data_IF_241459107887
#
_entry.id   IF_241459107887
#
_cell.length_a   1.000
_cell.length_b   1.000
_cell.length_c   1.000
_cell.angle_alpha   90.00
_cell.angle_beta   90.00
_cell.angle_gamma   90.00
#
_symmetry.space_group_name_H-M   'P 1'
#
loop_
_entity.id
_entity.type
_entity.pdbx_description
1 polymer ?
#
# COMPACT_ATOMS: atom_id res chain seq x y z
N UNK A 1 8.68 -14.82 -7.60
CA UNK A 1 8.48 -13.98 -8.09
C UNK A 1 6.98 -13.51 -8.89
N UNK A 2 6.12 -13.02 -7.68
CA UNK A 2 4.52 -13.23 -8.51
C UNK A 2 4.85 -11.85 -8.90
N UNK A 3 3.99 -11.81 -9.89
CA UNK A 3 3.42 -10.47 -10.35
C UNK A 3 2.09 -9.93 -9.84
N UNK A 4 1.66 -9.02 -9.23
CA UNK A 4 0.06 -8.91 -8.80
C UNK A 4 -0.64 -8.15 -10.06
N UNK A 5 -1.73 -8.98 -10.03
CA UNK A 5 -2.34 -8.58 -10.85
C UNK A 5 -2.81 -6.87 -10.45
N UNK A 6 -2.95 -6.09 -11.31
CA UNK A 6 -3.28 -4.90 -10.80
C UNK A 6 -5.07 -4.88 -11.86
N UNK A 7 -5.98 -5.22 -10.73
CA UNK A 7 -7.56 -5.59 -10.74
C UNK A 7 -7.45 -3.55 -11.51
N UNK A 8 -7.92 -3.60 -12.45
CA UNK A 8 -8.11 -2.40 -13.40
C UNK A 8 -9.69 -2.28 -13.25
N UNK A 9 -10.17 -1.76 -11.91
CA UNK A 9 -11.65 -1.62 -11.57
C UNK A 9 -12.22 -0.26 -11.32
N UNK A 10 -11.06 0.64 -11.45
CA UNK A 10 -11.82 2.57 -11.88
C UNK A 10 -11.50 2.97 -12.84
N UNK A 11 -11.48 2.25 -13.79
CA UNK A 11 -11.85 2.56 -15.21
C UNK A 11 -13.18 3.07 -15.71
N UNK A 12 -13.65 2.58 -15.15
CA UNK A 12 -15.38 2.45 -15.64
C UNK A 12 -16.36 3.31 -14.95
N UNK A 13 -16.28 3.81 -13.68
CA UNK A 13 -17.25 4.78 -12.96
C UNK A 13 -16.93 5.99 -13.59
N UNK A 14 -16.17 6.42 -14.33
CA UNK A 14 -16.39 8.45 -14.68
C UNK A 14 -16.91 8.32 -15.95
N UNK A 15 -17.11 7.41 -16.95
CA UNK A 15 -17.75 7.14 -18.13
C UNK A 15 -19.45 7.94 -17.84
N UNK A 16 -19.92 7.41 -17.06
CA UNK A 16 -21.32 7.90 -17.01
C UNK A 16 -21.60 9.10 -16.50
N UNK A 17 -20.70 9.34 -15.67
CA UNK A 17 -21.29 11.03 -14.99
C UNK A 17 -21.29 12.44 -16.17
N UNK A 18 -20.92 12.37 -17.17
CA UNK A 18 -21.04 13.05 -18.19
C UNK A 18 -22.40 13.29 -19.41
N UNK A 19 -23.23 12.35 -19.88
CA UNK A 19 -24.34 12.27 -20.21
C UNK A 19 -25.68 12.59 -19.45
N UNK A 20 -25.66 13.93 -18.11
CA UNK A 20 -26.70 13.78 -17.47
C UNK A 20 -26.79 15.52 -17.55
N UNK A 21 -26.94 16.37 -18.86
CA UNK A 21 -27.34 17.59 -18.67
C UNK A 21 -28.16 17.77 -20.27
N UNK A 22 -29.10 16.85 -19.66
CA UNK A 22 -30.61 17.83 -20.77
C UNK A 22 -32.08 18.11 -19.86
N UNK A 23 -32.18 18.78 -20.28
CA UNK A 23 -33.63 19.59 -19.64
C UNK A 23 -34.95 18.75 -19.80
N UNK A 24 -35.69 19.24 -19.03
CA UNK A 24 -37.00 18.70 -18.03
C UNK A 24 -38.24 18.16 -19.07
N UNK A 25 -38.81 17.11 -19.38
CA UNK A 25 -40.31 17.13 -19.61
C UNK A 25 -41.12 16.49 -18.06
N UNK A 26 -41.99 16.89 -18.05
CA UNK A 26 -43.04 16.33 -16.44
C UNK A 26 -44.47 15.45 -17.97
N UNK A 27 -44.11 14.01 -17.52
CA UNK A 27 -45.45 13.18 -17.84
C UNK A 27 -45.91 12.15 -16.88
N UNK A 28 -47.02 12.80 -15.97
CA UNK A 28 -47.16 11.59 -15.10
C UNK A 28 -47.84 10.46 -15.70
N UNK A 29 -47.56 9.32 -14.92
CA UNK A 29 -48.50 7.96 -15.13
C UNK A 29 -47.78 7.07 -14.12
N UNK A 30 -48.78 6.75 -12.87
CA UNK A 30 -49.17 6.18 -12.43
C UNK A 30 -48.72 4.46 -11.75
N UNK A 31 -48.86 4.05 -10.50
CA UNK A 31 -48.09 3.10 -10.20
C UNK A 31 -48.66 1.85 -10.51
N UNK A 32 -47.97 0.38 -10.74
CA UNK A 32 -48.43 -1.02 -10.99
C UNK A 32 -47.63 -1.93 -9.82
N UNK A 33 -47.46 -1.88 -8.59
CA UNK A 33 -47.10 -3.82 -7.92
C UNK A 33 -48.34 -4.58 -8.72
N UNK A 34 -47.81 -6.07 -7.94
CA UNK A 34 -46.70 -6.59 -7.38
C UNK A 34 -46.58 -8.14 -8.48
N UNK A 35 -45.05 -8.87 -7.73
CA UNK A 35 -45.19 -10.12 -8.22
C UNK A 35 -44.39 -10.90 -7.10
N UNK A 36 -44.48 -11.23 -5.75
CA UNK A 36 -43.75 -12.19 -4.63
C UNK A 36 -43.70 -13.42 -5.52
N UNK A 37 -42.65 -13.92 -5.57
CA UNK A 37 -42.46 -15.37 -5.66
C UNK A 37 -41.77 -15.86 -4.49
N UNK A 38 -42.53 -16.41 -3.37
CA UNK A 38 -41.93 -17.54 -2.68
C UNK A 38 -41.70 -18.55 -3.57
N UNK A 39 -40.91 -19.47 -3.27
CA UNK A 39 -40.56 -21.05 -3.33
C UNK A 39 -39.72 -21.28 -2.28
N UNK A 40 -40.03 -22.32 -1.04
CA UNK A 40 -39.67 -22.81 -0.58
C UNK A 40 -38.21 -24.10 -0.57
N UNK A 41 -37.66 -24.62 0.70
CA UNK A 41 -36.63 -25.92 0.25
C UNK A 41 -37.15 -27.15 0.24
N UNK A 42 -36.67 -27.89 -1.20
CA UNK A 42 -37.16 -29.33 -0.53
C UNK A 42 -36.30 -30.11 0.06
N UNK A 43 -36.08 -30.87 0.92
CA UNK A 43 -34.80 -32.08 1.39
C UNK A 43 -34.56 -33.44 0.46
N UNK A 44 -33.65 -33.81 1.05
CA UNK A 44 -33.23 -35.05 0.97
C UNK A 44 -31.95 -34.93 -0.27
N UNK A 45 -30.87 -36.15 -0.45
CA UNK A 45 -30.92 -37.57 -0.12
C UNK A 45 -29.80 -37.90 0.31
N UNK A 46 -29.53 -38.43 1.85
CA UNK A 46 -28.16 -39.47 2.58
C UNK A 46 -28.22 -40.39 1.40
N UNK A 47 -26.97 -40.15 0.35
CA UNK A 47 -26.30 -41.41 -0.22
C UNK A 47 -24.56 -41.76 0.54
N UNK A 48 -24.80 -42.40 1.34
CA UNK A 48 -23.69 -43.00 1.99
C UNK A 48 -22.89 -43.95 0.58
N UNK A 49 -22.16 -43.15 0.20
CA UNK A 49 -20.81 -44.08 -0.73
C UNK A 49 -19.65 -44.21 0.47
N UNK A 50 -19.22 -44.97 0.49
CA UNK A 50 -17.75 -45.72 1.28
C UNK A 50 -16.55 -45.14 0.27
N UNK A 51 -16.00 -44.27 0.35
CA UNK A 51 -14.57 -43.70 -0.62
C UNK A 51 -13.25 -44.32 0.84
N UNK A 52 -13.30 -45.46 0.08
CA UNK A 52 -11.54 -45.47 0.40
C UNK A 52 -10.40 -44.48 -0.24
N UNK A 53 -10.35 -43.95 1.29
CA UNK A 53 -9.12 -43.05 1.48
C UNK A 53 -7.79 -43.49 0.88
N UNK A 54 -7.09 -43.43 -0.30
CA UNK A 54 -5.44 -43.39 -0.41
C UNK A 54 -4.91 -42.67 0.20
N UNK A 55 -3.95 -43.24 1.31
CA UNK A 55 -2.98 -42.83 2.67
C UNK A 55 -2.61 -41.95 2.23
N UNK A 56 -2.81 -41.01 1.85
CA UNK A 56 -1.90 -39.10 1.31
C UNK A 56 -0.72 -38.97 2.66
N UNK A 57 0.18 -38.59 2.36
CA UNK A 57 1.44 -38.65 3.08
C UNK A 57 1.18 -37.04 4.08
N UNK A 58 1.65 -37.18 5.17
CA UNK A 58 1.59 -36.47 6.50
C UNK A 58 2.16 -34.99 5.68
N UNK A 59 1.17 -34.02 4.81
CA UNK A 59 1.59 -32.53 4.56
C UNK A 59 0.80 -31.95 5.25
N UNK A 60 0.96 -31.43 6.93
CA UNK A 60 -0.01 -31.17 7.81
C UNK A 60 1.33 -30.50 8.57
N UNK A 61 1.81 -29.11 8.09
CA UNK A 61 1.00 -28.12 9.38
C UNK A 61 1.78 -26.97 9.35
N UNK A 62 1.65 -26.18 7.87
CA UNK A 62 2.38 -24.96 7.69
C UNK A 62 1.47 -23.64 7.51
N UNK A 63 0.28 -24.58 6.54
CA UNK A 63 -1.08 -23.55 5.91
C UNK A 63 -1.71 -23.08 7.42
N UNK A 64 -1.70 -24.06 8.36
CA UNK A 64 -2.45 -23.50 9.08
C UNK A 64 -1.78 -22.20 10.70
N UNK A 65 -0.83 -22.45 10.36
CA UNK A 65 -0.04 -21.27 11.47
C UNK A 65 -0.13 -20.21 10.39
N UNK A 66 -0.05 -20.18 9.24
CA UNK A 66 -0.25 -18.53 8.48
C UNK A 66 -1.80 -18.10 8.30
N UNK A 67 -2.76 -19.28 8.40
CA UNK A 67 -4.27 -18.60 8.78
C UNK A 67 -4.02 -17.89 10.03
N UNK A 68 -4.23 -18.36 11.42
CA UNK A 68 -3.74 -18.20 12.37
C UNK A 68 -3.24 -16.95 12.89
N UNK A 69 -2.12 -16.68 12.08
CA UNK A 69 -1.53 -15.42 12.05
C UNK A 69 -2.20 -13.95 10.99
N UNK A 70 -2.60 -14.40 10.00
CA UNK A 70 -3.05 -13.97 9.19
C UNK A 70 -4.44 -13.23 9.98
N UNK A 71 -5.03 -13.70 10.65
CA UNK A 71 -6.45 -13.73 11.81
C UNK A 71 -6.32 -12.40 12.87
N UNK A 72 -5.06 -12.95 12.99
CA UNK A 72 -4.75 -12.46 14.63
C UNK A 72 -4.48 -10.99 14.03
N UNK A 73 -3.86 -10.94 13.00
CA UNK A 73 -3.03 -9.41 12.37
C UNK A 73 -4.55 -8.95 11.84
N UNK A 74 -5.40 -9.41 11.51
CA UNK A 74 -6.85 -8.56 10.87
C UNK A 74 -7.29 -8.49 12.41
N UNK A 75 -7.80 -8.56 13.29
CA UNK A 75 -8.57 -8.40 14.47
C UNK A 75 -7.42 -7.24 15.04
N UNK A 76 -6.01 -7.41 15.31
CA UNK A 76 -5.61 -6.37 15.66
C UNK A 76 -5.63 -4.76 14.62
N UNK A 77 -5.68 -4.93 13.58
CA UNK A 77 -6.48 -4.33 12.19
C UNK A 77 -7.77 -3.27 12.71
N UNK A 78 -8.68 -3.93 12.98
CA UNK A 78 -9.95 -3.74 13.51
C UNK A 78 -10.16 -3.20 14.85
N UNK A 79 -9.38 -3.44 15.45
CA UNK A 79 -8.58 -2.59 17.09
C UNK A 79 -8.36 -1.30 16.93
N UNK A 80 -7.48 -1.40 16.11
CA UNK A 80 -6.33 0.10 15.57
C UNK A 80 -6.89 0.58 14.52
N UNK A 81 -7.48 0.34 14.06
CA UNK A 81 -8.02 1.19 13.21
C UNK A 81 -9.24 2.69 13.61
N UNK A 82 -10.29 2.21 14.33
CA UNK A 82 -11.39 3.54 14.67
C UNK A 82 -10.16 4.35 16.23
N UNK A 83 -8.82 3.90 16.64
CA UNK A 83 -8.33 4.54 17.26
C UNK A 83 -7.14 5.40 16.80
N UNK A 84 -6.49 4.95 16.06
CA UNK A 84 -5.94 5.90 15.27
C UNK A 84 -5.85 6.64 14.05
N UNK A 85 -7.08 6.13 13.51
CA UNK A 85 -7.55 6.74 12.31
C UNK A 85 -9.51 7.35 12.79
N UNK A 86 -9.65 8.39 13.40
CA UNK A 86 -10.72 8.26 13.35
C UNK A 86 -11.40 9.66 12.19
N UNK A 87 -10.34 9.92 11.70
CA UNK A 87 -10.79 10.96 9.96
C UNK A 87 -10.22 10.69 9.16
N UNK A 88 -10.02 9.25 8.89
CA UNK A 88 -9.35 8.62 7.47
C UNK A 88 -8.09 8.92 6.72
N UNK A 89 -7.40 8.12 5.88
CA UNK A 89 -6.01 8.07 5.47
C UNK A 89 -5.84 9.62 5.25
N UNK A 90 -4.65 10.27 6.10
CA UNK A 90 -4.39 11.52 5.76
C UNK A 90 -3.11 11.37 4.79
N UNK A 91 -3.13 12.63 3.96
CA UNK A 91 -2.22 12.54 2.65
C UNK A 91 -0.61 13.57 3.54
N UNK A 92 -1.07 14.34 3.77
CA UNK A 92 -0.20 14.94 4.25
C UNK A 92 1.13 14.69 4.76
N UNK A 93 1.43 13.57 5.22
CA UNK A 93 2.10 12.51 5.33
C UNK A 93 3.40 12.27 3.83
N UNK A 94 2.61 11.92 3.10
CA UNK A 94 3.14 11.58 2.02
C UNK A 94 3.77 12.67 1.07
N UNK A 95 2.48 14.21 1.08
CA UNK A 95 3.47 15.34 0.68
C UNK A 95 4.54 15.47 1.37
N UNK A 96 4.37 15.78 3.10
CA UNK A 96 5.62 15.88 3.57
C UNK A 96 6.74 15.45 3.64
N UNK A 97 6.67 13.87 2.86
CA UNK A 97 7.94 13.20 2.88
C UNK A 97 8.62 13.87 0.88
N UNK A 98 7.46 13.87 0.55
CA UNK A 98 7.78 14.26 -0.94
C UNK A 98 8.69 15.52 -0.89
N UNK A 99 8.20 16.90 -0.06
CA UNK A 99 8.88 17.90 0.00
C UNK A 99 10.09 17.77 0.65
N UNK A 100 10.24 16.35 1.67
CA UNK A 100 11.46 16.81 2.42
C UNK A 100 12.57 16.10 1.14
N UNK A 101 12.21 14.95 0.53
CA UNK A 101 13.26 14.55 -0.52
C UNK A 101 13.48 15.50 -1.58
N UNK A 102 12.37 16.56 -2.19
CA UNK A 102 12.83 17.80 -2.98
C UNK A 102 13.46 18.86 -2.72
N UNK A 103 13.36 19.41 -1.30
CA UNK A 103 13.86 20.05 -0.65
C UNK A 103 15.54 19.68 -0.30
N UNK A 104 15.63 18.42 -0.01
CA UNK A 104 17.26 17.82 0.20
C UNK A 104 18.20 17.44 -1.24
N UNK A 105 17.44 17.57 -2.03
CA UNK A 105 18.20 17.49 -3.38
C UNK A 105 19.36 18.20 -3.94
N UNK A 106 19.73 19.64 -3.22
CA UNK A 106 20.18 21.00 -4.01
C UNK A 106 21.16 20.23 -3.09
N UNK A 107 21.39 19.55 -2.02
CA UNK A 107 23.12 19.01 -1.43
C UNK A 107 23.53 18.26 -1.75
N UNK A 108 24.44 18.43 -2.32
CA UNK A 108 25.28 17.40 -2.79
C UNK A 108 25.76 16.38 -1.56
N UNK A 109 25.84 15.23 -2.00
CA UNK A 109 25.66 13.75 -1.13
C UNK A 109 27.58 14.03 -0.34
N UNK A 110 28.65 14.55 -0.97
CA UNK A 110 29.32 15.26 -0.39
C UNK A 110 29.52 16.33 0.91
N UNK A 111 27.93 17.51 0.85
CA UNK A 111 27.56 17.84 2.25
C UNK A 111 27.08 17.20 3.05
N UNK A 112 26.36 16.20 2.29
CA UNK A 112 25.38 15.53 3.35
C UNK A 112 25.98 13.69 3.27
N UNK A 113 26.58 13.57 4.24
CA UNK A 113 27.25 11.94 3.75
C UNK A 113 25.97 10.98 4.46
N UNK A 114 25.24 10.10 3.37
CA UNK A 114 24.49 9.44 4.12
C UNK A 114 22.77 9.52 3.38
N UNK A 115 23.12 10.59 2.98
CA UNK A 115 22.06 10.68 1.55
C UNK A 115 21.89 10.08 0.40
N UNK A 116 20.57 9.56 -0.16
CA UNK A 116 20.68 8.73 -1.28
C UNK A 116 21.04 9.68 -2.58
N UNK A 117 21.69 9.22 -3.41
CA UNK A 117 21.83 10.35 -5.01
C UNK A 117 20.87 11.08 -5.24
N UNK A 118 21.05 12.11 -5.76
CA UNK A 118 20.92 13.35 -6.22
C UNK A 118 18.97 12.65 -6.98
N UNK A 119 19.34 12.24 -7.90
CA UNK A 119 18.59 11.73 -8.93
C UNK A 119 17.44 10.86 -8.00
N UNK A 120 17.78 9.91 -6.90
CA UNK A 120 17.12 9.16 -6.56
C UNK A 120 16.35 9.88 -5.52
N UNK A 121 16.43 10.93 -4.58
CA UNK A 121 15.93 11.94 -4.46
C UNK A 121 14.72 12.13 -4.54
N UNK A 122 14.94 13.24 -5.79
CA UNK A 122 13.89 13.29 -7.15
C UNK A 122 12.86 12.40 -7.58
N UNK A 123 13.38 11.42 -7.34
CA UNK A 123 12.71 10.09 -7.99
C UNK A 123 11.91 9.86 -7.20
N UNK A 124 12.33 9.66 -5.84
CA UNK A 124 11.03 9.47 -4.20
C UNK A 124 10.66 10.56 -4.35
N UNK A 125 10.92 11.97 -3.93
CA UNK A 125 9.98 13.17 -4.37
C UNK A 125 8.57 12.96 -5.10
N UNK A 126 9.09 13.28 -6.09
CA UNK A 126 8.18 12.61 -7.26
C UNK A 126 7.23 11.31 -6.95
N UNK A 127 7.14 10.27 -6.78
CA UNK A 127 6.86 9.12 -6.26
C UNK A 127 5.85 9.49 -4.65
N UNK A 128 6.51 9.81 -3.47
CA UNK A 128 5.78 10.50 -2.72
C UNK A 128 4.34 11.54 -2.89
N UNK A 129 5.07 12.09 -3.93
CA UNK A 129 3.99 13.50 -4.31
C UNK A 129 2.70 12.78 -5.24
N UNK A 130 2.95 11.41 -6.39
CA UNK A 130 1.83 10.68 -6.66
C UNK A 130 1.06 9.76 -5.90
N UNK A 131 1.91 9.41 -4.52
CA UNK A 131 0.83 8.54 -3.48
C UNK A 131 -0.02 9.88 -2.73
N UNK A 132 0.24 10.79 -2.53
CA UNK A 132 -0.25 12.09 -1.83
C UNK A 132 -1.86 12.15 -2.83
N UNK A 133 -1.07 12.82 -4.08
CA UNK A 133 -1.65 12.64 -5.20
C UNK A 133 -3.14 11.50 -5.11
N UNK A 134 -2.91 10.43 -5.77
CA UNK A 134 -3.90 9.25 -5.40
C UNK A 134 -4.76 9.35 -3.69
N UNK A 135 -4.10 9.60 -2.83
CA UNK A 135 -5.06 9.60 -1.62
C UNK A 135 -5.51 10.78 -1.66
N UNK A 136 -5.21 11.62 -2.14
CA UNK A 136 -6.63 13.12 -2.13
C UNK A 136 -7.84 12.77 -3.29
N UNK A 137 -7.17 11.87 -4.15
CA UNK A 137 -8.51 11.36 -5.33
C UNK A 137 -9.42 10.83 -4.80
N UNK A 138 -9.26 10.46 -3.23
CA UNK A 138 -10.53 9.24 -2.50
C UNK A 138 -9.46 8.02 -3.04
N UNK A 139 -8.41 7.92 -3.63
CA UNK A 139 -8.05 6.02 -3.60
C UNK A 139 -6.76 6.02 -3.09
N UNK A 140 -7.08 6.32 -1.91
CA UNK A 140 -6.54 6.18 -0.22
C UNK A 140 -5.80 5.17 -0.18
N UNK A 141 -6.47 3.63 -1.11
CA UNK A 141 -5.47 1.83 -0.76
C UNK A 141 -4.29 2.06 -1.48
N UNK A 142 -4.72 2.28 -3.19
CA UNK A 142 -3.51 2.34 -3.85
C UNK A 142 -2.38 3.72 -3.57
N UNK A 143 -3.04 5.05 -3.20
CA UNK A 143 -2.12 5.82 -2.36
C UNK A 143 -1.56 5.33 -0.81
N UNK A 144 -1.70 4.42 -0.30
CA UNK A 144 -1.29 4.19 0.64
C UNK A 144 -0.29 2.77 0.56
N UNK A 145 -0.74 2.22 -0.62
CA UNK A 145 0.50 1.06 -1.18
C UNK A 145 1.53 1.73 -2.02
N UNK A 146 1.48 2.75 -2.52
CA UNK A 146 2.58 3.42 -2.91
C UNK A 146 3.40 3.86 -2.02
N UNK A 147 3.00 4.11 -0.91
CA UNK A 147 3.94 5.04 -0.14
C UNK A 147 4.18 3.91 0.93
N UNK A 148 4.10 2.82 0.91
CA UNK A 148 4.43 1.68 1.98
C UNK A 148 5.36 0.95 1.24
N UNK A 149 5.14 0.88 -0.05
CA UNK A 149 6.24 0.13 -1.12
C UNK A 149 7.85 1.04 -1.37
N UNK A 150 7.24 1.80 -1.77
CA UNK A 150 8.38 3.48 -1.95
C UNK A 150 9.11 3.40 -0.57
N UNK A 151 8.53 3.60 0.68
CA UNK A 151 9.22 3.35 2.20
C UNK A 151 10.23 2.26 2.39
N UNK A 152 9.84 1.34 2.26
CA UNK A 152 10.42 0.02 1.95
C UNK A 152 11.77 0.30 1.07
N UNK A 153 11.41 0.39 -0.24
CA UNK A 153 12.73 0.47 -1.74
C UNK A 153 13.34 1.66 -0.71
N UNK A 154 13.21 2.79 -0.38
CA UNK A 154 13.85 3.91 0.31
C UNK A 154 14.89 3.18 1.37
N UNK A 155 14.39 2.35 2.65
CA UNK A 155 15.13 1.70 3.04
C UNK A 155 16.49 0.92 2.57
N UNK A 156 15.57 -0.13 1.59
CA UNK A 156 16.73 -1.27 1.07
C UNK A 156 17.67 -0.64 0.36
N UNK A 157 17.37 0.46 -0.78
CA UNK A 157 18.61 1.53 -1.37
C UNK A 157 19.58 2.17 -0.76
N UNK A 158 18.58 2.73 0.75
CA UNK A 158 19.71 3.07 1.56
C UNK A 158 21.34 1.79 2.09
N UNK A 159 20.26 0.84 2.67
CA UNK A 159 21.28 -0.05 3.28
C UNK A 159 22.13 -0.23 1.75
N UNK A 160 21.74 -1.03 0.91
CA UNK A 160 22.82 -1.42 -0.06
C UNK A 160 23.56 0.51 -0.84
N UNK A 161 23.08 1.24 -1.02
CA UNK A 161 24.15 2.46 -1.09
C UNK A 161 25.46 2.64 0.19
N UNK A 162 24.95 2.53 1.74
CA UNK A 162 25.95 2.73 2.62
C UNK A 162 26.79 1.14 2.63
N UNK A 163 26.72 0.34 2.42
CA UNK A 163 27.55 -0.84 1.99
C UNK A 163 28.40 -0.58 1.15
N UNK A 164 27.84 -0.43 -0.60
CA UNK A 164 28.87 0.23 -1.56
C UNK A 164 29.67 1.41 -1.55
N UNK A 165 29.56 2.21 -0.42
CA UNK A 165 29.95 3.15 0.03
C UNK A 165 31.38 3.17 0.55
N UNK A 166 31.01 2.06 1.34
CA UNK A 166 32.37 1.57 2.35
C UNK A 166 32.88 0.92 1.33
N UNK A 167 32.53 0.12 0.60
CA UNK A 167 33.62 -1.08 -0.53
C UNK A 167 34.36 0.12 -1.21
N UNK A 168 33.80 0.86 -1.56
CA UNK A 168 34.18 2.02 -2.48
C UNK A 168 35.75 3.10 -1.65
N UNK A 169 35.24 3.23 -0.41
CA UNK A 169 36.03 3.86 0.38
C UNK A 169 37.39 2.94 0.42
N UNK A 170 37.16 1.68 0.95
CA UNK A 170 38.40 0.67 0.84
C UNK A 170 39.06 1.17 -0.13
N UNK A 171 38.43 0.42 -1.29
CA UNK A 171 39.23 0.43 -2.56
C UNK A 171 39.85 1.46 -2.92
N UNK A 172 39.66 2.94 -2.74
CA UNK A 172 40.16 4.03 -2.82
C UNK A 172 41.68 4.58 -1.58
N UNK A 173 41.38 4.16 -0.59
CA UNK A 173 42.50 4.02 0.65
C UNK A 173 41.90 5.26 1.48
N UNK A 174 40.79 5.83 1.29
CA UNK A 174 40.35 6.80 1.85
C UNK A 174 39.24 6.72 2.93
N UNK A 175 39.58 7.59 3.88
CA UNK A 175 38.84 7.27 5.51
C UNK A 175 37.39 7.43 4.70
N UNK A 176 37.04 6.24 5.60
CA UNK A 176 35.00 5.88 5.63
C UNK A 176 34.68 7.25 5.70
N UNK A 177 33.39 7.69 4.79
CA UNK A 177 32.55 8.93 6.06
C UNK A 177 32.17 8.32 6.92
N UNK A 178 32.22 9.27 8.01
CA UNK A 178 32.43 8.57 9.78
C UNK A 178 31.25 8.75 10.01
N UNK A 179 30.64 9.38 9.44
CA UNK A 179 29.13 9.36 10.12
C UNK A 179 27.86 9.76 9.44
N UNK A 180 26.41 9.11 9.47
CA UNK A 180 25.69 9.24 9.30
C UNK A 180 25.28 11.07 9.61
N UNK A 181 24.50 11.83 8.83
CA UNK A 181 23.77 13.12 8.87
C UNK A 181 22.95 13.12 9.85
N UNK A 182 22.41 14.10 10.51
CA UNK A 182 21.43 13.96 11.34
C UNK A 182 20.17 13.61 10.46
N UNK A 183 20.10 14.64 9.05
CA UNK A 183 18.88 14.41 8.20
C UNK A 183 19.01 13.38 7.42
N UNK A 184 20.23 12.65 6.95
CA UNK A 184 19.62 10.93 6.63
C UNK A 184 19.14 10.33 7.73
N UNK A 185 19.23 10.52 9.21
CA UNK A 185 18.37 9.97 9.86
C UNK A 185 16.86 10.15 9.78
N UNK A 186 16.52 11.49 9.86
CA UNK A 186 15.28 12.16 9.89
C UNK A 186 14.84 11.65 8.98
N UNK A 187 15.30 11.49 7.54
CA UNK A 187 14.73 11.52 6.62
C UNK A 187 14.53 10.02 6.65
N UNK A 188 15.13 9.16 6.75
CA UNK A 188 15.10 7.50 6.96
C UNK A 188 13.94 7.48 8.12
N UNK A 189 13.75 7.75 9.19
CA UNK A 189 13.16 7.54 10.08
C UNK A 189 11.74 7.97 10.06
N UNK A 190 11.35 9.35 9.45
CA UNK A 190 10.01 9.74 9.01
C UNK A 190 10.05 8.99 7.48
N UNK A 191 10.72 8.22 6.34
CA UNK A 191 10.53 7.28 5.66
C UNK A 191 9.80 6.44 6.47
N UNK A 192 10.45 5.09 7.28
CA UNK A 192 9.89 4.07 8.08
C UNK A 192 8.50 4.24 8.78
N UNK A 193 8.66 5.29 9.31
CA UNK A 193 7.09 6.14 10.17
C UNK A 193 6.18 6.18 9.13
N UNK A 194 6.30 6.86 8.06
CA UNK A 194 5.10 6.66 7.11
C UNK A 194 4.78 5.87 6.25
N UNK A 195 5.87 4.94 6.14
CA UNK A 195 5.83 3.42 5.60
C UNK A 195 4.85 2.66 6.56
N UNK A 196 5.50 2.30 7.70
CA UNK A 196 4.63 1.82 8.86
C UNK A 196 3.09 2.17 8.95
N UNK A 197 2.61 3.57 9.01
CA UNK A 197 1.43 4.11 8.80
C UNK A 197 0.96 4.13 8.29
N UNK A 198 0.93 3.95 6.67
CA UNK A 198 0.40 3.53 5.60
C UNK A 198 0.43 1.76 5.51
N UNK A 199 1.42 1.80 6.10
CA UNK A 199 1.43 0.06 5.78
C UNK A 199 0.36 -0.88 7.22
N UNK A 200 -0.12 0.07 7.82
CA UNK A 200 -0.81 -0.75 8.62
C UNK A 200 -2.65 -0.58 8.10
N UNK A 201 -2.40 0.51 7.08
CA UNK A 201 -4.11 0.71 6.76
C UNK A 201 -3.90 0.03 5.39
N UNK A 202 -3.46 -1.07 5.51
CA UNK A 202 -3.56 -1.68 3.88
C UNK A 202 -3.81 -3.65 4.46
#
# INVERSE_FOLDING_TARGET
MGWWPFSSTTAQENATKLEQRQLPVPTTATPIPPAQNASTPLPETKDTAASTQPKRPLRYSESQTQSELVKGWQSYQDVLKPMIWPHGISEWPAFGLSALFIASSPFPASVLPGLPPRMARLAFGGLFATSGLAIQSGDEWNGASIATWWSASHVVLSSIYKTYRKEMAKKLSKPPPVTSSPFAWVLTSATIATGAAYGITL
#
